data_IF_014035823139
#
_entry.id   IF_014035823139
#
_cell.length_a   1.000
_cell.length_b   1.000
_cell.length_c   1.000
_cell.angle_alpha   90.00
_cell.angle_beta   90.00
_cell.angle_gamma   90.00
#
_symmetry.space_group_name_H-M   'P 1'
#
loop_
_entity.id
_entity.type
_entity.pdbx_description
1 polymer ?
#
# COMPACT_ATOMS: atom_id res chain seq x y z
N UNK A 1 -10.08 16.73 1.61
CA UNK A 1 -9.17 15.51 2.05
C UNK A 1 -9.66 15.13 3.32
N UNK A 2 -9.64 13.91 3.13
CA UNK A 2 -9.32 13.18 4.50
C UNK A 2 -8.11 12.24 4.57
N UNK A 3 -7.37 12.37 5.57
CA UNK A 3 -6.16 11.42 5.81
C UNK A 3 -6.91 9.62 7.10
N UNK A 4 -7.30 8.92 6.94
CA UNK A 4 -7.76 7.24 7.81
C UNK A 4 -6.79 5.97 7.09
N UNK A 5 -6.46 5.08 8.52
CA UNK A 5 -6.41 3.75 8.13
C UNK A 5 -7.05 3.29 7.29
N UNK A 6 -6.28 2.33 6.19
CA UNK A 6 -6.98 1.45 5.23
C UNK A 6 -7.11 0.22 5.98
N UNK A 7 -8.75 -0.35 5.61
CA UNK A 7 -9.07 -1.31 5.72
C UNK A 7 -9.56 -2.54 4.55
N UNK A 8 -10.01 -3.52 5.01
CA UNK A 8 -9.90 -4.59 3.61
C UNK A 8 -10.90 -4.14 2.87
N UNK A 9 -12.01 -3.38 2.94
CA UNK A 9 -12.78 -2.91 1.59
C UNK A 9 -12.43 -1.82 0.97
N UNK A 10 -11.16 -1.35 0.97
CA UNK A 10 -10.38 -0.18 0.18
C UNK A 10 -9.17 -0.86 -0.86
N UNK A 11 -9.06 -2.12 -0.41
CA UNK A 11 -8.21 -2.79 -1.60
C UNK A 11 -8.06 -3.04 -2.38
N UNK A 12 -9.29 -2.91 -3.14
CA UNK A 12 -9.91 -3.10 -4.13
C UNK A 12 -9.17 -1.90 -5.13
N UNK A 13 -10.33 -0.73 -4.74
CA UNK A 13 -9.08 1.03 -5.21
C UNK A 13 -7.48 1.05 -4.95
N UNK A 14 -7.18 0.96 -4.18
CA UNK A 14 -5.90 0.94 -3.47
C UNK A 14 -4.92 0.14 -4.62
N UNK A 15 -5.10 -1.07 -5.17
CA UNK A 15 -4.92 -1.65 -5.67
C UNK A 15 -5.17 -0.98 -7.26
N UNK A 16 -6.35 -1.03 -7.61
CA UNK A 16 -6.34 -0.11 -8.84
C UNK A 16 -5.22 1.33 -8.90
N UNK A 17 -5.16 2.02 -7.88
CA UNK A 17 -4.09 3.34 -7.94
C UNK A 17 -2.81 2.52 -7.96
N UNK A 18 -2.03 1.50 -7.58
CA UNK A 18 -1.01 0.64 -7.53
C UNK A 18 -0.52 0.59 -9.14
N UNK A 19 -1.43 -0.40 -9.50
CA UNK A 19 -1.68 -0.78 -11.06
C UNK A 19 -1.04 0.17 -12.28
N UNK A 20 -2.37 1.42 -11.82
CA UNK A 20 -1.84 2.69 -13.03
C UNK A 20 -0.69 3.16 -13.10
N UNK A 21 -0.15 3.34 -11.81
CA UNK A 21 1.53 3.59 -11.90
C UNK A 21 2.19 2.63 -12.19
N UNK A 22 2.39 1.92 -12.45
CA UNK A 22 3.28 0.38 -13.20
C UNK A 22 3.63 1.33 -14.51
N UNK A 23 4.94 1.13 -15.04
CA UNK A 23 5.99 0.73 -14.42
C UNK A 23 6.60 1.14 -13.25
N UNK A 24 6.35 2.57 -13.08
CA UNK A 24 6.93 3.01 -11.58
C UNK A 24 7.03 2.98 -10.59
N UNK A 25 6.00 1.80 -10.25
CA UNK A 25 5.99 1.40 -8.97
C UNK A 25 5.94 -0.61 -9.51
N UNK A 26 6.19 -1.28 -8.66
CA UNK A 26 5.87 -2.79 -8.97
C UNK A 26 4.61 -3.32 -8.69
N UNK A 27 4.00 -4.20 -9.16
CA UNK A 27 2.56 -4.55 -9.44
C UNK A 27 2.38 -5.51 -7.93
N UNK A 28 1.62 -5.45 -7.52
CA UNK A 28 1.37 -5.89 -5.83
C UNK A 28 0.03 -6.65 -5.92
N UNK A 29 0.01 -8.02 -5.81
CA UNK A 29 -1.15 -9.12 -5.66
C UNK A 29 -2.12 -8.21 -4.37
N UNK A 30 -3.33 -8.88 -4.51
CA UNK A 30 -3.93 -8.71 -3.42
C UNK A 30 -4.11 -8.75 -2.51
N UNK A 31 -3.57 -10.09 -2.26
CA UNK A 31 -3.32 -10.66 -0.83
C UNK A 31 -1.68 -10.65 -0.11
N UNK A 32 -1.23 -9.45 -0.83
CA UNK A 32 -0.07 -8.80 -0.43
C UNK A 32 -0.10 -7.91 0.42
N UNK A 33 -1.36 -6.97 -0.56
CA UNK A 33 -2.32 -5.85 0.34
C UNK A 33 -2.83 -6.41 1.63
N UNK A 34 -3.38 -7.24 1.50
CA UNK A 34 -4.34 -7.87 2.35
C UNK A 34 -2.80 -8.09 3.74
N UNK A 35 -1.79 -8.94 3.77
CA UNK A 35 -0.80 -9.11 4.68
C UNK A 35 -0.72 -7.31 5.39
N UNK A 36 0.21 -6.52 4.13
CA UNK A 36 0.62 -5.05 4.76
C UNK A 36 -0.47 -4.88 5.54
N UNK A 37 -1.57 -4.82 5.65
CA UNK A 37 -2.82 -4.16 6.62
C UNK A 37 -2.53 -4.72 7.96
N UNK A 38 -1.61 -6.32 7.77
CA UNK A 38 -1.36 -6.82 9.41
C UNK A 38 -0.38 -6.37 9.98
N UNK A 39 0.61 -6.27 8.87
CA UNK A 39 2.29 -6.56 9.37
C UNK A 39 2.91 -4.86 8.69
N UNK A 40 1.66 -4.18 8.44
CA UNK A 40 2.35 -2.72 8.70
C UNK A 40 2.82 -1.46 10.07
N UNK A 41 3.60 -0.65 10.00
CA UNK A 41 3.35 0.17 11.05
C UNK A 41 2.26 1.08 10.54
N UNK A 42 1.83 1.46 9.34
CA UNK A 42 1.01 2.39 9.02
C UNK A 42 0.80 2.05 7.57
N UNK A 43 -0.65 2.22 7.79
CA UNK A 43 -1.34 1.85 6.12
C UNK A 43 -2.86 2.55 6.20
N UNK A 44 -2.64 3.60 5.71
CA UNK A 44 -3.26 4.79 6.00
C UNK A 44 -3.64 5.51 3.89
N UNK A 45 -5.13 5.48 3.96
CA UNK A 45 -5.70 6.26 2.35
C UNK A 45 -6.09 7.47 2.76
N UNK A 46 -5.51 8.22 1.74
CA UNK A 46 -6.06 9.76 1.47
C UNK A 46 -7.44 9.63 0.67
N UNK A 47 -8.35 10.12 1.68
CA UNK A 47 -10.04 10.45 0.77
C UNK A 47 -10.21 11.82 0.28
N UNK A 48 -10.50 12.23 -1.23
CA UNK A 48 -10.95 13.30 -1.40
C UNK A 48 -12.28 13.02 -2.79
N UNK A 49 -12.88 13.98 -2.74
CA UNK A 49 -14.09 14.29 -3.35
C UNK A 49 -15.23 12.72 -3.43
N UNK A 50 -15.08 11.85 -1.93
CA UNK A 50 -15.65 10.37 -2.19
C UNK A 50 -14.99 9.66 -2.55
N UNK A 51 -13.68 9.62 -3.30
CA UNK A 51 -12.22 8.53 -3.78
C UNK A 51 -11.56 8.53 -2.98
N UNK A 52 -10.45 7.29 -3.18
CA UNK A 52 -9.11 7.41 -2.24
C UNK A 52 -8.37 7.98 -3.72
N UNK A 53 -7.60 9.06 -3.25
CA UNK A 53 -6.81 10.00 -3.92
C UNK A 53 -5.30 9.35 -3.83
N UNK A 54 -5.21 8.31 -3.38
CA UNK A 54 -3.59 8.02 -2.90
C UNK A 54 -3.38 7.05 -1.29
N UNK A 55 -2.14 6.65 -1.00
CA UNK A 55 -2.19 5.26 0.17
C UNK A 55 -0.88 5.57 0.51
N UNK A 56 -0.37 5.70 1.56
CA UNK A 56 0.71 5.11 2.09
C UNK A 56 0.84 3.52 2.89
N UNK A 57 2.06 2.97 2.67
CA UNK A 57 2.13 1.66 3.13
C UNK A 57 4.07 2.31 4.13
N UNK A 58 3.80 1.54 5.40
CA UNK A 58 4.66 1.96 6.25
C UNK A 58 5.41 0.79 6.93
N UNK A 59 6.17 0.07 6.48
CA UNK A 59 7.06 -1.10 7.01
C UNK A 59 7.99 -0.82 8.00
N UNK A 60 8.38 -1.76 9.04
CA UNK A 60 9.58 -1.42 10.34
C UNK A 60 10.65 -2.01 9.55
N UNK A 61 11.75 -2.22 9.61
CA UNK A 61 13.44 -2.49 9.29
C UNK A 61 12.82 -4.04 9.62
N UNK A 62 13.75 -5.14 8.95
CA UNK A 62 13.90 -6.01 9.38
C UNK A 62 12.64 -7.26 9.15
N UNK A 63 11.44 -6.67 8.71
CA UNK A 63 10.77 -7.19 8.18
C UNK A 63 10.53 -8.26 7.19
N UNK A 64 10.07 -8.93 6.75
CA UNK A 64 10.57 -10.17 5.74
C UNK A 64 9.51 -9.59 4.26
N UNK A 65 9.65 -8.98 3.52
CA UNK A 65 9.18 -7.85 2.69
C UNK A 65 9.97 -7.90 1.22
N UNK A 66 9.19 -8.87 0.58
CA UNK A 66 10.41 -9.37 -0.70
C UNK A 66 10.31 -7.95 -2.13
N UNK A 67 10.71 -7.17 -1.26
CA UNK A 67 10.55 -6.00 -2.57
C UNK A 67 12.11 -5.34 -3.10
N UNK A 68 12.76 -5.21 -4.45
CA UNK A 68 13.86 -4.84 -4.94
C UNK A 68 14.85 -3.97 -4.02
N UNK A 69 13.44 -3.17 -4.08
CA UNK A 69 14.27 -1.71 -3.56
C UNK A 69 14.14 -1.58 -1.74
N UNK A 70 13.38 -2.66 -1.53
CA UNK A 70 14.08 -3.16 0.26
C UNK A 70 15.13 -3.64 0.62
N UNK A 71 15.71 -5.03 -0.64
CA UNK A 71 16.77 -5.57 -0.03
C UNK A 71 18.09 -4.85 -0.36
N UNK A 72 18.14 -3.56 -0.90
CA UNK A 72 18.87 -2.69 -1.35
C UNK A 72 19.57 -2.20 -0.86
N UNK A 73 19.44 -2.20 0.80
CA UNK A 73 19.82 -1.45 2.01
C UNK A 73 20.02 -2.21 3.08
N UNK A 74 20.03 -3.62 2.88
CA UNK A 74 20.78 -4.55 3.90
C UNK A 74 22.39 -4.54 3.98
#
# INVERSE_FOLDING_TARGET
MRIRKANTKDISEIRKLNEAEVPHVGSIKRKDFLRFLEISSHFVVIEEGGEIAGFMIVLREGMEYESPNYGFFV
#
